data_IF_415513848929
#
_entry.id   IF_415513848929
#
_cell.length_a   1.000
_cell.length_b   1.000
_cell.length_c   1.000
_cell.angle_alpha   90.00
_cell.angle_beta   90.00
_cell.angle_gamma   90.00
#
_symmetry.space_group_name_H-M   'P 1'
#
loop_
_entity.id
_entity.type
_entity.pdbx_description
1 polymer ?
#
# COMPACT_ATOMS: atom_id res chain seq x y z
N UNK A 1 -83.94 -46.68 -51.18
CA UNK A 1 -84.60 -47.40 -50.82
C UNK A 1 -86.51 -47.50 -50.39
N UNK A 2 -86.79 -48.33 -51.23
CA UNK A 2 -88.26 -48.40 -51.09
C UNK A 2 -89.02 -49.02 -49.59
N UNK A 3 -90.25 -48.27 -49.69
CA UNK A 3 -91.46 -49.10 -49.03
C UNK A 3 -91.97 -48.16 -47.56
N UNK A 4 -92.86 -47.33 -48.38
CA UNK A 4 -94.49 -47.56 -48.61
C UNK A 4 -95.26 -48.53 -47.30
N UNK A 5 -96.46 -47.76 -46.96
CA UNK A 5 -98.13 -47.33 -46.58
C UNK A 5 -98.38 -48.43 -45.29
N UNK A 6 -99.10 -48.19 -44.35
CA UNK A 6 -100.85 -47.94 -44.48
C UNK A 6 -101.22 -47.44 -42.86
N UNK A 7 -101.52 -46.25 -43.11
CA UNK A 7 -103.06 -46.45 -42.69
C UNK A 7 -103.69 -46.54 -41.10
N UNK A 8 -104.43 -45.58 -40.85
CA UNK A 8 -105.55 -45.88 -39.94
C UNK A 8 -105.91 -44.22 -39.96
N UNK A 9 -106.99 -43.98 -40.45
CA UNK A 9 -108.02 -42.75 -40.18
C UNK A 9 -109.06 -43.27 -39.10
N UNK A 10 -109.24 -42.04 -37.84
CA UNK A 10 -110.64 -42.68 -37.83
C UNK A 10 -110.60 -40.93 -36.40
N UNK A 11 -111.70 -39.90 -36.48
CA UNK A 11 -112.33 -39.00 -36.33
C UNK A 11 -112.51 -39.23 -34.81
N UNK A 12 -112.11 -38.19 -33.92
CA UNK A 12 -112.52 -38.23 -32.65
C UNK A 12 -112.85 -36.91 -32.41
N UNK A 13 -114.02 -35.95 -32.48
CA UNK A 13 -114.93 -34.91 -31.87
C UNK A 13 -114.60 -34.95 -30.32
N UNK A 14 -114.53 -33.90 -30.13
CA UNK A 14 -115.10 -33.00 -29.08
C UNK A 14 -114.63 -33.50 -27.11
N UNK A 15 -114.19 -32.20 -26.90
CA UNK A 15 -114.07 -32.05 -25.21
C UNK A 15 -112.55 -32.08 -24.64
N UNK A 16 -112.08 -31.54 -24.47
CA UNK A 16 -111.19 -31.48 -22.85
C UNK A 16 -110.84 -29.92 -22.84
N UNK A 17 -111.07 -29.06 -22.09
CA UNK A 17 -111.40 -29.03 -20.38
C UNK A 17 -109.75 -28.44 -20.58
N UNK A 18 -110.06 -26.96 -19.83
CA UNK A 18 -108.69 -26.14 -19.63
C UNK A 18 -107.97 -26.11 -18.76
N UNK A 19 -107.81 -27.41 -17.89
CA UNK A 19 -106.83 -27.11 -16.85
C UNK A 19 -105.63 -28.11 -16.85
N UNK A 20 -105.01 -28.84 -17.45
CA UNK A 20 -103.88 -29.70 -17.91
C UNK A 20 -102.67 -28.07 -18.54
N UNK A 21 -103.57 -27.40 -19.37
CA UNK A 21 -102.93 -26.33 -19.78
C UNK A 21 -102.13 -25.48 -19.11
N UNK A 22 -102.61 -25.38 -17.86
CA UNK A 22 -102.39 -23.97 -16.95
C UNK A 22 -100.70 -24.50 -15.69
N UNK A 23 -100.98 -26.15 -15.47
CA UNK A 23 -99.63 -26.80 -15.01
C UNK A 23 -98.28 -26.93 -16.01
N UNK A 24 -98.43 -26.67 -17.04
CA UNK A 24 -96.99 -26.78 -18.02
C UNK A 24 -97.07 -24.93 -17.81
N UNK A 25 -97.84 -24.26 -18.44
CA UNK A 25 -97.82 -22.87 -18.48
C UNK A 25 -96.58 -22.43 -17.10
N UNK A 26 -97.42 -23.25 -15.90
CA UNK A 26 -96.46 -22.34 -14.94
C UNK A 26 -95.33 -22.93 -14.59
N UNK A 27 -94.67 -24.10 -14.68
CA UNK A 27 -93.57 -24.86 -15.02
C UNK A 27 -92.79 -23.48 -16.09
N UNK A 28 -93.28 -23.16 -17.42
CA UNK A 28 -92.42 -22.56 -18.19
C UNK A 28 -91.95 -21.09 -17.59
N UNK A 29 -92.84 -20.75 -16.32
CA UNK A 29 -92.39 -19.44 -16.06
C UNK A 29 -91.80 -19.72 -14.66
N UNK A 30 -91.72 -20.95 -14.03
CA UNK A 30 -90.42 -21.17 -13.06
C UNK A 30 -89.44 -21.35 -13.73
N UNK A 31 -89.35 -22.02 -15.01
CA UNK A 31 -88.26 -22.22 -15.75
C UNK A 31 -87.65 -20.98 -16.46
N UNK A 32 -88.25 -19.85 -16.53
CA UNK A 32 -88.27 -18.41 -17.07
C UNK A 32 -87.64 -17.59 -15.99
N UNK A 33 -88.55 -17.41 -14.85
CA UNK A 33 -87.59 -17.26 -13.51
C UNK A 33 -86.15 -17.59 -13.19
N UNK A 34 -86.49 -18.76 -13.28
CA UNK A 34 -84.78 -19.81 -13.01
C UNK A 34 -83.68 -18.74 -13.78
N UNK A 35 -84.19 -19.52 -14.76
CA UNK A 35 -83.25 -18.75 -15.77
C UNK A 35 -82.95 -17.16 -16.08
N UNK A 36 -84.13 -16.44 -15.38
CA UNK A 36 -83.02 -15.03 -15.33
C UNK A 36 -82.69 -14.70 -14.30
N UNK A 37 -83.06 -15.24 -12.95
CA UNK A 37 -82.25 -15.46 -11.46
C UNK A 37 -80.78 -15.87 -12.04
N UNK A 38 -80.54 -16.82 -12.97
CA UNK A 38 -79.17 -17.33 -13.45
C UNK A 38 -78.42 -16.63 -14.05
N UNK A 39 -79.05 -15.67 -15.54
CA UNK A 39 -78.70 -15.15 -15.96
C UNK A 39 -78.13 -13.52 -15.46
N UNK A 40 -78.82 -13.17 -14.53
CA UNK A 40 -78.84 -11.82 -12.88
C UNK A 40 -76.97 -12.66 -12.54
N UNK A 41 -76.98 -13.39 -12.09
CA UNK A 41 -76.17 -13.98 -11.03
C UNK A 41 -74.71 -13.94 -12.13
N UNK A 42 -74.73 -14.50 -13.48
CA UNK A 42 -73.93 -14.80 -14.29
C UNK A 42 -73.25 -13.44 -14.50
N UNK A 43 -74.30 -12.26 -14.99
CA UNK A 43 -73.77 -10.92 -15.14
C UNK A 43 -73.13 -10.39 -14.26
N UNK A 44 -73.93 -10.52 -12.89
CA UNK A 44 -72.86 -9.86 -11.51
C UNK A 44 -71.70 -10.44 -10.98
N UNK A 45 -71.77 -11.81 -11.71
CA UNK A 45 -69.91 -12.75 -11.72
C UNK A 45 -69.22 -11.97 -12.65
N UNK A 46 -69.78 -11.83 -13.75
CA UNK A 46 -69.12 -11.08 -15.12
C UNK A 46 -68.65 -9.80 -14.47
N UNK A 47 -69.36 -9.03 -13.97
CA UNK A 47 -69.14 -7.62 -13.38
C UNK A 47 -68.20 -7.57 -11.94
N UNK A 48 -67.96 -8.64 -11.26
CA UNK A 48 -67.39 -8.83 -10.41
C UNK A 48 -66.19 -9.28 -11.17
N UNK A 49 -66.16 -10.55 -11.62
CA UNK A 49 -64.07 -10.84 -12.31
C UNK A 49 -63.80 -9.83 -13.53
N UNK A 50 -64.46 -8.92 -14.28
CA UNK A 50 -64.45 -8.02 -14.58
C UNK A 50 -63.41 -6.42 -14.26
N UNK A 51 -63.89 -6.57 -12.74
CA UNK A 51 -63.62 -5.60 -11.50
C UNK A 51 -62.28 -5.86 -11.18
N UNK A 52 -61.98 -7.29 -10.57
CA UNK A 52 -60.89 -8.27 -10.11
C UNK A 52 -59.88 -8.04 -11.28
N UNK A 53 -60.23 -8.83 -12.26
CA UNK A 53 -59.07 -8.60 -13.77
C UNK A 53 -58.55 -7.25 -14.01
N UNK A 54 -59.14 -5.98 -13.76
CA UNK A 54 -59.11 -4.53 -13.98
C UNK A 54 -58.12 -3.72 -12.43
N UNK A 55 -58.69 -4.62 -11.59
CA UNK A 55 -57.55 -4.30 -10.11
C UNK A 55 -56.28 -5.40 -10.46
N UNK A 56 -56.13 -6.61 -10.62
CA UNK A 56 -54.84 -7.53 -11.27
C UNK A 56 -54.11 -6.45 -12.06
N UNK A 57 -54.73 -6.02 -13.11
CA UNK A 57 -53.92 -5.74 -14.20
C UNK A 57 -53.23 -4.30 -13.81
N UNK A 58 -53.83 -3.32 -12.98
CA UNK A 58 -53.15 -2.15 -12.55
C UNK A 58 -52.30 -2.66 -11.59
N UNK A 59 -52.63 -3.70 -10.56
CA UNK A 59 -51.68 -4.38 -9.57
C UNK A 59 -50.07 -4.85 -10.60
N UNK A 60 -50.30 -5.61 -11.51
CA UNK A 60 -49.02 -5.55 -12.59
C UNK A 60 -48.54 -4.84 -13.19
N UNK A 61 -48.80 -3.50 -13.58
CA UNK A 61 -48.18 -2.48 -14.54
C UNK A 61 -48.03 -1.68 -13.11
N UNK A 62 -48.48 -1.30 -11.64
CA UNK A 62 -47.58 -1.10 -10.74
C UNK A 62 -46.35 -1.84 -10.58
N UNK A 63 -46.03 -2.63 -10.47
CA UNK A 63 -45.64 -3.56 -9.59
C UNK A 63 -44.17 -4.07 -11.22
N UNK A 64 -44.97 -4.10 -12.40
CA UNK A 64 -43.86 -3.45 -13.41
C UNK A 64 -43.50 -2.19 -13.54
N UNK A 65 -43.45 -1.33 -13.39
CA UNK A 65 -43.05 -0.04 -13.05
C UNK A 65 -42.26 -0.28 -12.03
N UNK A 66 -42.26 -1.15 -11.15
CA UNK A 66 -41.41 -0.84 -10.15
C UNK A 66 -40.15 -1.73 -10.28
N UNK A 67 -40.61 -2.67 -10.84
CA UNK A 67 -39.15 -3.62 -11.82
C UNK A 67 -38.63 -3.14 -11.92
N UNK A 68 -39.02 -2.13 -13.73
CA UNK A 68 -38.21 -1.32 -14.26
C UNK A 68 -37.46 -0.50 -13.34
N UNK A 69 -38.44 0.61 -12.25
CA UNK A 69 -37.34 1.39 -11.79
C UNK A 69 -36.19 0.53 -10.82
N UNK A 70 -36.54 -0.43 -10.17
CA UNK A 70 -35.39 -1.17 -9.55
C UNK A 70 -34.11 -1.73 -10.26
N UNK A 71 -34.61 -2.55 -11.00
CA UNK A 71 -33.49 -2.71 -12.44
C UNK A 71 -32.51 -1.31 -13.09
N UNK A 72 -33.49 -0.08 -13.26
CA UNK A 72 -32.46 0.81 -13.35
C UNK A 72 -31.13 1.53 -11.98
N UNK A 73 -32.11 1.36 -10.95
CA UNK A 73 -31.36 1.58 -9.54
C UNK A 73 -30.14 0.39 -9.82
N UNK A 74 -30.08 -0.67 -9.76
CA UNK A 74 -29.28 -1.24 -9.45
C UNK A 74 -28.32 -1.47 -10.81
N UNK A 75 -28.48 -1.15 -12.03
CA UNK A 75 -27.34 -1.33 -12.65
C UNK A 75 -26.75 0.33 -12.27
N UNK A 76 -27.56 1.43 -12.13
CA UNK A 76 -26.59 2.50 -12.02
C UNK A 76 -25.42 2.33 -10.70
N UNK A 77 -25.92 1.37 -9.39
CA UNK A 77 -25.37 1.17 -8.75
C UNK A 77 -24.31 0.48 -8.83
N UNK A 78 -24.48 -0.92 -9.60
CA UNK A 78 -23.22 -1.44 -10.03
C UNK A 78 -22.13 -0.88 -10.67
N UNK A 79 -22.37 -0.16 -12.02
CA UNK A 79 -21.72 0.58 -12.53
C UNK A 79 -20.92 1.95 -11.73
N UNK A 80 -21.61 2.87 -10.56
CA UNK A 80 -21.19 3.81 -9.77
C UNK A 80 -19.71 2.65 -8.95
N UNK A 81 -20.31 1.54 -8.38
CA UNK A 81 -19.59 0.32 -7.74
C UNK A 81 -18.29 0.16 -8.63
N UNK A 82 -18.68 -0.20 -9.37
CA UNK A 82 -17.42 -0.76 -10.48
C UNK A 82 -16.17 0.42 -10.76
N UNK A 83 -17.30 1.37 -10.85
CA UNK A 83 -15.72 2.79 -11.18
C UNK A 83 -15.50 3.03 -9.66
N UNK A 84 -16.10 2.95 -8.38
CA UNK A 84 -15.69 3.37 -7.42
C UNK A 84 -14.50 2.48 -6.50
N UNK A 85 -14.59 0.97 -7.41
CA UNK A 85 -13.31 0.09 -6.88
C UNK A 85 -12.31 -0.23 -7.59
N UNK A 86 -12.27 0.54 -9.29
CA UNK A 86 -11.68 0.69 -10.31
C UNK A 86 -10.44 1.98 -10.21
N UNK A 87 -11.10 3.28 -9.06
CA UNK A 87 -10.47 4.68 -8.75
C UNK A 87 -9.51 3.83 -7.61
N UNK A 88 -10.47 3.62 -6.69
CA UNK A 88 -9.81 2.63 -5.15
C UNK A 88 -8.69 2.09 -5.68
N UNK A 89 -8.38 1.22 -6.49
CA UNK A 89 -7.60 0.13 -6.64
C UNK A 89 -6.22 1.10 -7.32
N UNK A 90 -6.35 1.87 -8.39
CA UNK A 90 -5.40 3.05 -8.99
C UNK A 90 -4.93 3.44 -8.20
N UNK A 91 -5.61 4.67 -6.76
CA UNK A 91 -4.91 4.96 -6.04
C UNK A 91 -4.48 3.98 -4.79
N UNK A 92 -4.76 2.94 -4.48
CA UNK A 92 -3.93 1.62 -4.21
C UNK A 92 -2.63 1.44 -4.55
N UNK A 93 -2.29 1.41 -6.14
CA UNK A 93 -1.24 1.18 -6.48
C UNK A 93 -0.34 2.69 -6.89
N UNK A 94 -0.85 4.00 -6.73
CA UNK A 94 -0.09 4.81 -6.97
C UNK A 94 0.43 5.19 -5.76
N UNK A 95 -0.41 4.94 -4.62
CA UNK A 95 0.27 5.26 -3.03
C UNK A 95 1.35 4.21 -3.00
N UNK A 96 1.26 2.63 -3.07
CA UNK A 96 1.99 1.89 -3.19
C UNK A 96 3.37 2.49 -3.97
N UNK A 97 3.46 2.67 -5.02
CA UNK A 97 4.85 3.34 -6.07
C UNK A 97 5.21 4.33 -4.87
N UNK A 98 4.32 5.23 -4.54
CA UNK A 98 4.70 6.32 -4.01
C UNK A 98 5.49 5.49 -2.44
N UNK A 99 4.94 4.82 -2.12
CA UNK A 99 5.48 4.38 -1.02
C UNK A 99 7.19 3.70 -0.75
N UNK A 100 6.99 2.99 -2.00
CA UNK A 100 7.68 2.27 -2.47
C UNK A 100 9.67 3.38 -3.23
N UNK A 101 8.91 4.73 -3.83
CA UNK A 101 10.00 5.59 -3.95
C UNK A 101 10.57 6.32 -2.90
N UNK A 102 9.82 6.18 -1.81
CA UNK A 102 10.20 7.22 -0.65
C UNK A 102 11.03 6.19 0.33
N UNK A 103 10.70 4.82 0.07
CA UNK A 103 11.75 3.97 0.48
C UNK A 103 12.91 3.76 0.53
N UNK A 104 13.07 3.89 -1.06
CA UNK A 104 14.56 3.71 -1.79
C UNK A 104 15.38 4.83 -1.42
N UNK A 105 14.37 6.08 -1.54
CA UNK A 105 14.78 7.51 -1.46
C UNK A 105 15.55 7.22 -0.01
N UNK A 106 14.74 6.87 1.60
CA UNK A 106 15.36 6.92 2.32
C UNK A 106 16.06 6.04 2.87
N UNK A 107 16.35 4.63 1.75
CA UNK A 107 17.48 3.87 1.79
C UNK A 107 18.60 4.31 1.47
N UNK A 108 18.55 5.36 0.33
CA UNK A 108 19.61 6.25 -0.06
C UNK A 108 20.35 6.83 0.41
N UNK A 109 19.59 7.62 0.89
CA UNK A 109 19.98 8.60 2.14
C UNK A 109 20.79 8.47 3.50
N UNK A 110 19.92 7.02 4.10
CA UNK A 110 20.23 6.83 5.14
C UNK A 110 22.13 5.87 4.67
N UNK A 111 21.90 5.16 3.27
CA UNK A 111 23.79 4.66 2.81
C UNK A 111 24.59 5.91 2.79
N UNK A 112 24.50 7.30 2.34
CA UNK A 112 24.96 8.16 1.82
C UNK A 112 25.08 8.81 3.58
N UNK A 113 24.46 8.80 4.40
CA UNK A 113 24.77 9.27 5.87
C UNK A 113 25.58 8.37 6.33
N UNK A 114 25.44 7.18 6.42
CA UNK A 114 26.73 6.22 7.18
C UNK A 114 27.78 6.28 6.58
N UNK A 115 27.90 6.42 5.01
CA UNK A 115 29.40 6.25 3.68
C UNK A 115 30.02 7.81 4.68
N UNK A 116 29.37 9.01 4.55
CA UNK A 116 29.92 10.54 4.95
C UNK A 116 30.24 10.24 6.39
N UNK A 117 29.57 9.59 7.62
CA UNK A 117 30.30 9.37 9.31
C UNK A 117 31.40 8.49 8.81
N UNK A 118 31.05 7.53 8.31
CA UNK A 118 32.79 6.91 7.93
C UNK A 118 33.57 7.26 7.61
N UNK A 119 33.25 7.96 6.45
CA UNK A 119 34.61 9.00 6.04
C UNK A 119 34.88 10.13 6.49
N UNK A 120 34.03 11.17 7.76
CA UNK A 120 34.22 11.64 8.65
C UNK A 120 35.27 10.98 9.86
N UNK A 121 34.80 9.88 10.46
CA UNK A 121 35.39 9.41 11.21
C UNK A 121 36.83 8.71 10.97
N UNK A 122 37.33 8.32 9.84
CA UNK A 122 38.62 8.28 9.03
C UNK A 122 39.70 9.41 9.06
N UNK A 123 39.05 10.42 8.44
CA UNK A 123 39.77 11.97 8.34
C UNK A 123 39.72 12.26 10.12
N UNK A 124 39.18 12.31 10.90
CA UNK A 124 39.20 12.70 12.12
C UNK A 124 40.75 11.63 12.66
N UNK A 125 40.42 10.31 12.62
CA UNK A 125 41.76 9.56 12.83
C UNK A 125 42.99 10.23 12.15
N UNK A 126 43.01 10.23 10.58
CA UNK A 126 44.30 10.91 10.08
C UNK A 126 44.53 12.05 10.54
N UNK A 127 43.36 13.15 11.21
CA UNK A 127 44.12 13.98 11.07
C UNK A 127 44.66 14.23 12.94
N UNK A 128 43.89 13.74 13.41
CA UNK A 128 44.43 13.34 14.93
C UNK A 128 45.99 12.49 14.76
N UNK A 129 46.13 11.47 13.76
CA UNK A 129 47.52 10.99 13.69
C UNK A 129 48.54 12.21 13.47
N UNK A 130 48.14 12.70 12.59
CA UNK A 130 49.00 13.92 11.75
C UNK A 130 49.21 14.78 12.72
N UNK A 131 48.73 15.44 13.70
CA UNK A 131 48.60 16.65 14.62
C UNK A 131 49.74 15.66 15.86
N UNK A 132 49.52 14.36 15.69
CA UNK A 132 50.16 13.82 16.68
C UNK A 132 51.60 13.67 16.13
N UNK A 133 51.76 13.52 15.26
CA UNK A 133 53.06 13.45 14.90
C UNK A 133 53.78 14.31 14.32
N UNK A 134 53.36 15.88 13.97
CA UNK A 134 53.77 16.96 13.72
C UNK A 134 53.93 17.44 16.04
N UNK A 135 53.38 17.26 16.57
CA UNK A 135 53.88 17.43 18.11
C UNK A 135 55.36 16.57 18.36
N UNK A 136 55.25 15.80 17.97
CA UNK A 136 56.31 14.71 18.74
C UNK A 136 57.47 15.11 17.84
N UNK A 137 57.48 15.62 16.37
CA UNK A 137 58.84 15.94 15.52
C UNK A 137 58.63 17.46 16.50
N UNK A 138 58.11 18.38 16.30
CA UNK A 138 58.62 19.75 17.09
C UNK A 138 59.04 19.50 18.31
N UNK A 139 58.46 18.68 19.84
CA UNK A 139 59.39 18.37 20.81
C UNK A 139 61.08 17.73 20.22
N UNK A 140 60.58 16.66 19.52
CA UNK A 140 62.06 16.17 18.91
C UNK A 140 63.42 16.99 18.09
N UNK A 141 62.77 18.30 17.49
CA UNK A 141 63.56 18.82 16.68
C UNK A 141 64.15 19.99 18.27
N UNK A 142 63.15 20.33 19.20
CA UNK A 142 63.00 21.62 19.93
C UNK A 142 64.52 20.87 21.10
N UNK A 143 64.61 19.29 21.07
CA UNK A 143 65.57 19.17 21.94
C UNK A 143 67.10 18.69 21.25
N UNK A 144 66.39 18.31 19.61
CA UNK A 144 68.28 18.10 19.12
C UNK A 144 68.20 19.07 18.88
N UNK A 145 68.01 20.28 18.96
CA UNK A 145 68.63 21.80 18.67
C UNK A 145 69.61 22.26 20.14
N UNK A 146 68.66 21.87 20.85
CA UNK A 146 69.35 21.79 22.31
C UNK A 146 70.99 20.63 22.85
N UNK A 147 70.49 19.55 22.20
CA UNK A 147 71.44 18.55 21.78
C UNK A 147 72.84 19.16 21.32
N UNK A 148 72.25 19.96 19.89
CA UNK A 148 73.22 20.81 19.19
C UNK A 148 74.06 21.70 19.60
N UNK A 149 73.28 22.42 20.50
CA UNK A 149 74.22 24.00 21.20
C UNK A 149 74.90 23.34 22.51
N UNK A 150 74.60 22.16 23.18
CA UNK A 150 75.33 21.44 24.20
C UNK A 150 76.68 20.92 23.34
N UNK A 151 76.71 20.28 22.43
CA UNK A 151 77.52 19.90 21.68
C UNK A 151 78.74 21.17 21.27
N UNK A 152 78.25 21.85 20.71
CA UNK A 152 78.86 22.96 20.37
C UNK A 152 79.60 24.00 21.50
N UNK A 153 78.91 24.07 22.66
CA UNK A 153 79.67 24.37 23.74
C UNK A 153 80.55 23.44 24.52
N UNK A 154 80.49 21.92 24.24
CA UNK A 154 81.24 20.98 24.76
C UNK A 154 82.97 21.32 24.09
N UNK A 155 82.27 21.35 22.66
CA UNK A 155 83.27 21.50 21.65
C UNK A 155 84.32 22.79 22.22
N UNK A 156 83.63 23.97 22.27
CA UNK A 156 84.21 25.13 22.50
C UNK A 156 84.82 24.71 23.81
N UNK A 157 85.03 24.30 24.96
CA UNK A 157 85.14 24.20 26.15
C UNK A 157 86.02 23.22 26.00
N UNK A 158 86.58 22.18 25.22
CA UNK A 158 87.52 20.88 24.64
C UNK A 158 88.58 21.86 24.51
N UNK A 159 88.00 22.54 23.66
CA UNK A 159 88.96 23.45 22.14
C UNK A 159 89.79 24.75 23.31
N UNK A 160 89.49 25.18 24.37
CA UNK A 160 89.42 26.04 25.20
C UNK A 160 90.79 25.21 26.05
N UNK A 161 90.26 24.56 26.69
CA UNK A 161 90.48 23.95 27.74
C UNK A 161 92.05 23.28 26.65
N UNK A 162 92.40 22.56 26.18
CA UNK A 162 93.13 22.13 25.19
C UNK A 162 94.36 23.23 24.99
N UNK A 163 93.76 24.60 24.79
CA UNK A 163 94.93 25.86 24.25
C UNK A 163 95.49 25.82 25.82
N UNK A 164 94.82 25.78 26.71
CA UNK A 164 95.63 26.44 28.06
C UNK A 164 96.57 24.84 29.20
N UNK A 165 96.25 23.65 28.28
CA UNK A 165 97.11 22.00 28.84
C UNK A 165 97.50 22.34 27.75
N UNK A 166 98.42 22.25 27.09
CA UNK A 166 99.48 22.30 26.13
C UNK A 166 100.23 20.90 26.46
N UNK A 167 99.77 20.09 24.72
CA UNK A 167 100.49 18.87 24.41
C UNK A 167 100.67 17.89 25.56
N UNK A 168 99.72 17.26 25.73
CA UNK A 168 99.85 15.91 26.68
C UNK A 168 100.88 14.73 26.02
N UNK A 169 102.16 14.47 26.21
CA UNK A 169 102.33 12.92 25.39
C UNK A 169 102.26 11.71 25.83
N UNK A 170 101.40 11.18 25.31
CA UNK A 170 101.63 9.58 25.18
C UNK A 170 100.50 8.57 25.86
N UNK A 171 99.71 9.40 26.59
CA UNK A 171 98.69 8.76 27.59
C UNK A 171 97.26 8.21 27.16
N UNK A 172 96.51 8.55 26.27
CA UNK A 172 95.60 8.12 26.04
C UNK A 172 93.96 8.15 26.50
N UNK A 173 94.31 8.69 28.07
CA UNK A 173 93.17 8.96 28.58
C UNK A 173 91.98 10.28 28.10
N UNK A 174 92.73 11.08 27.41
CA UNK A 174 91.61 12.21 26.89
C UNK A 174 91.05 11.51 25.53
N UNK A 175 91.71 11.01 24.79
CA UNK A 175 91.12 10.15 23.56
C UNK A 175 89.80 9.19 23.93
N UNK A 176 89.92 8.68 24.99
CA UNK A 176 89.24 8.07 25.38
C UNK A 176 87.83 8.92 25.86
N UNK A 177 88.40 10.08 26.82
CA UNK A 177 87.29 11.07 27.26
C UNK A 177 86.47 12.18 25.85
N UNK A 178 86.78 11.98 25.12
CA UNK A 178 86.90 12.47 23.75
C UNK A 178 85.99 11.39 23.24
N UNK A 179 85.94 9.94 22.69
CA UNK A 179 85.12 8.96 22.56
C UNK A 179 84.03 9.08 22.88
N UNK A 180 84.22 8.87 24.37
CA UNK A 180 82.68 8.94 25.54
C UNK A 180 82.02 9.99 24.98
N UNK A 181 82.43 11.19 25.10
CA UNK A 181 81.53 12.46 24.92
C UNK A 181 80.93 12.43 23.25
N UNK A 182 81.81 11.75 22.46
CA UNK A 182 81.25 11.80 21.07
C UNK A 182 80.21 10.59 21.22
N UNK A 183 80.29 9.80 21.78
CA UNK A 183 79.30 8.55 22.12
C UNK A 183 77.93 8.68 22.49
N UNK A 184 77.84 9.64 23.47
CA UNK A 184 76.97 10.25 24.73
C UNK A 184 76.25 10.93 23.87
N UNK A 185 76.82 11.94 22.71
CA UNK A 185 75.82 12.96 22.19
C UNK A 185 75.52 12.33 21.06
N UNK A 186 76.53 10.95 20.57
CA UNK A 186 75.42 10.39 19.02
C UNK A 186 74.57 9.45 19.79
N UNK A 187 74.50 9.00 21.28
CA UNK A 187 73.07 8.60 21.41
C UNK A 187 72.17 9.40 22.07
N UNK A 188 72.48 10.69 22.85
CA UNK A 188 71.36 11.64 22.69
C UNK A 188 70.94 12.08 21.71
N UNK A 189 71.39 12.10 20.09
CA UNK A 189 70.66 12.91 18.53
C UNK A 189 69.87 11.15 18.14
N UNK A 190 70.80 9.76 18.52
CA UNK A 190 69.77 8.69 18.11
C UNK A 190 68.69 8.77 18.34
N UNK A 191 68.23 8.85 20.48
CA UNK A 191 67.09 9.32 21.12
C UNK A 191 65.74 10.19 20.17
N UNK A 192 66.56 11.51 19.55
CA UNK A 192 65.35 12.09 19.25
C UNK A 192 65.35 11.73 17.81
N UNK A 193 65.50 11.15 16.93
CA UNK A 193 65.27 10.94 15.61
C UNK A 193 64.05 10.17 15.74
N UNK A 194 62.99 11.18 15.06
CA UNK A 194 61.67 10.67 14.58
C UNK A 194 61.43 8.89 13.88
N UNK A 195 60.32 7.88 14.26
CA UNK A 195 60.31 6.87 13.32
C UNK A 195 59.30 7.32 12.99
N UNK A 196 58.92 7.13 11.55
CA UNK A 196 57.93 6.94 10.94
C UNK A 196 56.34 6.65 11.02
#
# INVERSE_FOLDING_TARGET
>A
MRRLILAAVVAGVTISGPALAQSETDRLRDALRSATAQTRSLEDQRTQLQAKLAEADRARDTLQKQLDGLKTQLREVEAAHRTAVETFNQKIEERNETLERWKAAYGEAATVARAKDAERSKFEGEANACKARTKSCEAKNKELVKVGHDLMKAYEDVTIGDMISGREPLLGIRRVGVQNLLQDYGSKIREQKVVP
#
